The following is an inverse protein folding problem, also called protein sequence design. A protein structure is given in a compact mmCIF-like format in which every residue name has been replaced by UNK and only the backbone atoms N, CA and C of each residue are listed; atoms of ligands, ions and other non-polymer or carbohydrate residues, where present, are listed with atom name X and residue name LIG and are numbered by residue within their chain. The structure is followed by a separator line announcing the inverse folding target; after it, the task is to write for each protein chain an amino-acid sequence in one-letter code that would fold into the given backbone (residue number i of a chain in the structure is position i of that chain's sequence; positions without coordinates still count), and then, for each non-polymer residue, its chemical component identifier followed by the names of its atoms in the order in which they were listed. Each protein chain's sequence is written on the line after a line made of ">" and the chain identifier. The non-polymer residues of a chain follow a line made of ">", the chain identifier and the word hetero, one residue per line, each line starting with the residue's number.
data_IF_959842239500
#
_entry.id   IF_959842239500
#
_cell.length_a   1.000
_cell.length_b   1.000
_cell.length_c   1.000
_cell.angle_alpha   90.00
_cell.angle_beta   90.00
_cell.angle_gamma   90.00
#
_symmetry.space_group_name_H-M   'P 1'
#
loop_
_entity.id
_entity.type
_entity.pdbx_description
1 polymer ?
#
# COMPACT_ATOMS: atom_id res chain seq x y z
N UNK A 1 -27.47 -13.00 -20.68
CA UNK A 1 -26.10 -12.63 -22.42
C UNK A 1 -25.45 -11.65 -21.84
N UNK A 2 -24.21 -12.34 -20.97
CA UNK A 2 -23.75 -11.39 -20.37
C UNK A 2 -22.64 -10.63 -21.20
N UNK A 3 -22.15 -9.46 -21.02
CA UNK A 3 -21.40 -8.23 -21.70
C UNK A 3 -20.34 -8.94 -22.54
N UNK A 4 -19.91 -10.36 -22.07
CA UNK A 4 -18.26 -10.50 -22.47
C UNK A 4 -17.89 -10.83 -23.71
N UNK A 5 -18.69 -11.48 -24.86
CA UNK A 5 -18.54 -11.87 -25.45
C UNK A 5 -18.49 -10.61 -27.04
N UNK A 6 -18.54 -9.45 -26.75
CA UNK A 6 -17.96 -8.51 -27.80
C UNK A 6 -17.14 -7.51 -27.45
N UNK A 7 -16.68 -8.39 -26.19
CA UNK A 7 -14.85 -7.58 -25.46
C UNK A 7 -13.84 -8.19 -26.97
N UNK A 8 -12.87 -7.28 -27.49
CA UNK A 8 -11.83 -7.27 -27.81
C UNK A 8 -10.85 -8.21 -26.95
N UNK A 9 -9.72 -8.97 -27.58
CA UNK A 9 -9.08 -9.64 -26.78
C UNK A 9 -8.14 -8.93 -25.86
N UNK A 10 -7.33 -7.68 -26.32
CA UNK A 10 -7.28 -6.34 -25.31
C UNK A 10 -8.13 -6.38 -23.78
N UNK A 11 -9.19 -6.05 -23.96
CA UNK A 11 -10.21 -6.27 -23.15
C UNK A 11 -10.35 -7.34 -22.21
N UNK A 12 -10.13 -8.49 -22.65
CA UNK A 12 -10.36 -9.46 -21.73
C UNK A 12 -9.10 -9.42 -21.27
N UNK A 13 -8.22 -9.42 -21.93
CA UNK A 13 -6.46 -9.57 -21.75
C UNK A 13 -6.24 -8.68 -20.03
N UNK A 14 -7.24 -7.76 -20.06
CA UNK A 14 -7.21 -6.25 -19.11
C UNK A 14 -8.63 -6.40 -18.13
N UNK A 15 -9.04 -7.37 -18.40
CA UNK A 15 -10.27 -8.27 -17.49
C UNK A 15 -10.09 -8.96 -16.38
N UNK A 16 -8.95 -10.25 -17.14
CA UNK A 16 -7.90 -11.01 -16.62
C UNK A 16 -6.94 -10.84 -15.69
N UNK A 17 -6.34 -9.10 -15.91
CA UNK A 17 -5.24 -8.55 -15.21
C UNK A 17 -5.54 -8.54 -13.51
N UNK A 18 -5.15 -9.34 -13.00
CA UNK A 18 -5.12 -9.80 -11.08
C UNK A 18 -3.96 -8.37 -11.22
N UNK A 19 -4.18 -7.51 -9.84
CA UNK A 19 -3.28 -6.90 -9.77
C UNK A 19 -2.43 -7.55 -8.70
N UNK A 20 -1.09 -7.35 -9.03
CA UNK A 20 0.27 -7.55 -8.80
C UNK A 20 0.01 -7.69 -7.18
N UNK A 21 0.37 -8.61 -6.14
CA UNK A 21 0.65 -8.45 -4.56
C UNK A 21 1.00 -6.93 -4.13
N UNK A 22 1.59 -6.96 -4.85
CA UNK A 22 2.38 -5.35 -4.83
C UNK A 22 1.39 -3.88 -4.98
N UNK A 23 0.77 -4.14 -6.05
CA UNK A 23 -0.36 -2.95 -6.59
C UNK A 23 -1.66 -3.27 -5.47
N UNK A 24 -1.84 -4.76 -5.06
CA UNK A 24 -2.70 -4.61 -4.09
C UNK A 24 -2.71 -3.76 -2.51
N UNK A 25 -1.47 -4.54 -2.43
CA UNK A 25 -0.83 -3.78 -1.01
C UNK A 25 -0.71 -1.95 -0.84
N UNK A 26 -0.18 -1.50 -1.99
CA UNK A 26 -0.37 -0.13 -2.39
C UNK A 26 -1.47 0.63 -2.18
N UNK A 27 -2.83 -0.25 -2.86
CA UNK A 27 -3.76 0.16 -2.47
C UNK A 27 -4.88 0.12 -1.58
N UNK A 28 -4.26 -0.98 -0.94
CA UNK A 28 -4.73 -1.47 0.78
C UNK A 28 -3.94 0.18 1.56
N UNK A 29 -2.52 0.16 1.27
CA UNK A 29 -1.76 1.30 2.20
C UNK A 29 -2.79 2.59 1.66
N UNK A 30 -2.43 3.08 0.77
CA UNK A 30 -2.99 4.32 0.02
C UNK A 30 -4.91 4.76 0.80
N UNK A 31 -5.54 3.46 1.04
CA UNK A 31 -6.94 4.02 1.42
C UNK A 31 -6.80 3.96 2.83
N UNK A 32 -5.90 3.26 3.66
CA UNK A 32 -5.97 3.51 5.19
C UNK A 32 -5.14 5.17 5.37
N UNK A 33 -3.84 5.68 4.55
CA UNK A 33 -3.17 6.32 4.75
C UNK A 33 -4.36 8.12 4.86
N UNK A 34 -4.77 7.59 3.65
CA UNK A 34 -6.05 8.49 3.00
C UNK A 34 -6.92 8.88 4.26
N UNK A 35 -7.65 8.11 4.69
CA UNK A 35 -8.49 8.00 5.65
C UNK A 35 -8.08 8.33 7.02
N UNK A 36 -6.85 8.18 7.45
CA UNK A 36 -6.48 8.33 8.95
C UNK A 36 -5.71 9.84 8.90
N UNK A 37 -5.12 9.75 7.89
CA UNK A 37 -3.95 10.87 7.64
C UNK A 37 -3.78 12.18 7.10
N UNK A 38 -4.74 12.15 5.78
CA UNK A 38 -5.62 12.90 4.84
C UNK A 38 -6.75 13.51 5.00
N UNK A 39 -7.28 13.88 6.43
CA UNK A 39 -8.56 14.37 6.52
C UNK A 39 -8.94 15.42 6.05
N UNK A 40 -7.75 16.45 5.53
CA UNK A 40 -8.58 18.04 4.92
C UNK A 40 -7.74 18.17 3.84
N UNK A 41 -6.26 17.77 3.17
CA UNK A 41 -5.63 18.06 1.86
C UNK A 41 -5.48 16.36 1.65
N UNK A 42 -5.82 15.65 0.90
CA UNK A 42 -5.27 14.25 0.35
C UNK A 42 -4.43 15.14 -0.93
N UNK A 43 -3.43 15.07 -0.41
CA UNK A 43 -2.40 16.40 -0.52
C UNK A 43 -0.98 15.43 -1.88
N UNK A 44 -1.03 16.28 -2.73
CA UNK A 44 -0.05 15.46 -3.44
C UNK A 44 1.81 15.59 -3.34
N UNK A 45 1.64 14.95 -1.74
CA UNK A 45 3.20 14.72 -1.57
C UNK A 45 3.46 13.62 -1.34
N UNK A 46 2.80 12.55 -1.45
CA UNK A 46 3.00 11.25 -1.85
C UNK A 46 2.75 10.39 -2.64
N UNK A 47 4.52 9.87 -3.03
CA UNK A 47 4.65 9.00 -4.65
C UNK A 47 4.30 7.69 -3.72
N UNK A 48 3.70 6.56 -4.86
CA UNK A 48 3.39 5.60 -4.42
C UNK A 48 3.82 4.67 -5.76
N UNK A 49 4.80 3.94 -5.77
CA UNK A 49 4.75 2.20 -7.22
C UNK A 49 5.08 1.11 -6.72
N UNK A 50 5.46 0.37 -7.21
CA UNK A 50 5.96 -0.79 -7.30
C UNK A 50 6.66 -1.03 -8.90
N UNK A 51 8.31 -1.61 -8.54
CA UNK A 51 8.90 -1.80 -9.60
C UNK A 51 9.16 -3.67 -10.17
N UNK A 52 8.44 -4.13 -9.24
CA UNK A 52 8.01 -5.57 -8.82
C UNK A 52 7.25 -6.26 -8.52
N UNK A 53 6.45 -7.15 -8.58
CA UNK A 53 5.01 -7.59 -7.86
C UNK A 53 5.08 -8.15 -6.57
N UNK A 54 6.60 -8.27 -5.81
CA UNK A 54 6.99 -8.50 -4.34
C UNK A 54 7.84 -7.40 -3.75
N UNK A 55 7.57 -6.30 -4.38
CA UNK A 55 7.91 -5.09 -4.14
C UNK A 55 7.19 -3.31 -3.97
N UNK A 56 6.81 -2.73 -2.92
CA UNK A 56 5.89 -1.54 -3.09
C UNK A 56 7.16 -0.72 -2.50
N UNK A 57 6.96 0.66 -2.84
CA UNK A 57 7.68 1.68 -2.17
C UNK A 57 6.87 2.69 -2.12
N UNK A 58 6.41 3.93 -1.10
CA UNK A 58 5.56 4.65 -0.84
C UNK A 58 7.21 5.77 -0.29
N UNK A 59 6.86 6.98 -0.93
CA UNK A 59 8.00 7.96 -0.47
C UNK A 59 7.02 9.52 -0.81
N UNK A 60 7.48 10.52 -0.09
CA UNK A 60 7.18 11.72 0.65
C UNK A 60 7.98 12.47 1.27
N UNK A 61 7.76 13.62 1.00
CA UNK A 61 8.16 14.85 1.30
C UNK A 61 7.33 15.99 2.11
N UNK A 62 7.61 16.43 3.04
CA UNK A 62 6.87 17.53 4.35
C UNK A 62 5.66 17.44 4.55
N UNK A 63 5.44 15.64 5.14
CA UNK A 63 4.39 15.01 5.87
C UNK A 63 4.51 14.67 7.15
N UNK A 64 3.34 13.75 7.42
CA UNK A 64 3.53 12.81 8.43
C UNK A 64 4.70 12.51 9.26
N UNK A 65 5.28 11.74 9.86
CA UNK A 65 6.58 11.17 10.38
C UNK A 65 6.41 9.91 10.29
N UNK A 66 7.51 9.27 9.71
CA UNK A 66 7.55 8.16 9.44
C UNK A 66 6.77 6.93 10.88
N UNK A 67 7.17 7.47 11.86
CA UNK A 67 6.91 6.62 13.15
C UNK A 67 5.21 6.42 12.95
N UNK A 68 4.56 7.91 12.62
CA UNK A 68 3.01 7.56 11.96
C UNK A 68 2.36 6.82 11.60
N UNK A 69 3.13 7.20 10.01
CA UNK A 69 2.82 6.25 9.18
C UNK A 69 2.76 4.87 9.00
N UNK A 70 3.78 4.37 10.00
CA UNK A 70 4.17 3.18 10.04
C UNK A 70 3.46 2.84 11.46
N UNK A 71 2.81 3.27 11.98
CA UNK A 71 1.61 3.04 13.33
C UNK A 71 0.10 2.64 12.76
N UNK A 72 0.44 3.89 11.47
CA UNK A 72 -0.98 3.42 10.94
C UNK A 72 -1.40 2.12 10.18
N UNK A 73 0.01 1.97 9.04
CA UNK A 73 0.07 0.87 8.67
C UNK A 73 0.28 -0.33 8.90
N UNK A 74 1.02 -0.34 10.41
CA UNK A 74 1.02 -1.81 10.74
C UNK A 74 0.00 -2.35 11.21
N UNK A 75 -0.80 -3.63 10.79
CA UNK A 75 -1.95 -4.33 11.29
C UNK A 75 -1.52 -4.48 13.07
N UNK A 76 -2.71 -4.07 13.98
CA UNK A 76 -2.35 -4.30 14.87
C UNK A 76 -4.55 -4.86 15.03
N UNK A 77 -4.43 -5.48 16.12
CA UNK A 77 -5.75 -6.26 16.94
C UNK A 77 -6.41 -5.25 17.85
N UNK A 78 -7.14 -4.28 18.14
CA UNK A 78 -7.88 -3.81 19.06
C UNK A 78 -9.42 -4.27 19.26
N UNK A 79 -9.45 -5.40 20.00
CA UNK A 79 -10.97 -5.85 20.67
C UNK A 79 -11.79 -6.21 19.63
N UNK A 80 -11.01 -6.95 18.67
CA UNK A 80 -11.87 -7.75 17.57
C UNK A 80 -11.52 -7.38 16.32
N UNK A 81 -11.91 -5.41 16.62
CA UNK A 81 -11.21 -4.87 14.77
C UNK A 81 -9.88 -4.90 14.76
N UNK A 82 -9.64 -5.66 13.44
CA UNK A 82 -8.30 -5.35 12.44
C UNK A 82 -8.36 -3.32 12.19
N UNK A 83 -7.37 -3.23 12.66
CA UNK A 83 -6.89 -1.92 12.00
C UNK A 83 -5.52 -1.99 11.08
N UNK A 84 -5.19 -0.61 10.63
CA UNK A 84 -4.09 -1.25 9.57
C UNK A 84 -4.35 -2.04 8.69
N UNK A 85 -3.43 -2.29 7.97
CA UNK A 85 -2.70 -3.13 6.58
C UNK A 85 -2.74 -4.49 7.25
N UNK A 86 -4.18 -5.68 6.91
CA UNK A 86 -4.05 -6.65 7.25
C UNK A 86 -3.04 -7.63 7.07
N UNK A 87 -2.22 -8.01 7.85
CA UNK A 87 -0.85 -9.05 7.76
C UNK A 87 0.27 -8.50 7.27
N UNK A 88 0.17 -7.12 7.15
CA UNK A 88 1.28 -6.56 7.87
C UNK A 88 2.05 -6.43 8.72
N UNK A 89 3.39 -6.24 8.61
CA UNK A 89 4.59 -6.52 9.83
C UNK A 89 5.51 -5.44 9.59
N UNK A 90 6.39 -4.84 10.87
CA UNK A 90 7.19 -3.98 10.23
C UNK A 90 8.31 -4.95 10.70
N UNK A 91 9.21 -4.62 10.11
CA UNK A 91 10.80 -5.56 9.82
C UNK A 91 12.13 -4.78 9.98
N UNK A 92 12.35 -3.43 9.89
CA UNK A 92 13.34 -2.64 10.30
C UNK A 92 12.74 -1.09 10.15
N UNK A 93 12.73 -0.19 11.26
CA UNK A 93 12.63 1.04 10.86
C UNK A 93 13.58 2.30 11.31
N UNK A 94 13.93 3.21 10.57
CA UNK A 94 14.55 4.66 11.53
C UNK A 94 14.58 5.71 11.35
N UNK A 95 15.10 6.59 11.58
CA UNK A 95 14.12 8.38 11.52
C UNK A 95 13.63 8.56 10.09
N UNK A 96 14.10 8.14 9.04
CA UNK A 96 13.73 8.21 7.89
C UNK A 96 13.06 6.91 6.51
N UNK A 97 13.35 6.05 7.36
CA UNK A 97 12.85 5.06 6.41
C UNK A 97 12.58 3.45 7.30
N UNK A 98 11.64 2.82 6.24
CA UNK A 98 11.08 1.58 6.88
C UNK A 98 10.82 0.56 6.00
N UNK A 99 10.91 -0.47 6.52
CA UNK A 99 10.72 -1.78 5.54
C UNK A 99 9.64 -2.64 6.58
N UNK A 100 8.94 -2.93 5.64
CA UNK A 100 7.47 -3.67 6.27
C UNK A 100 7.12 -5.02 5.54
N UNK A 101 6.53 -6.22 6.09
CA UNK A 101 6.52 -7.56 5.45
C UNK A 101 5.43 -7.89 5.23
N UNK A 102 4.10 -8.01 3.92
CA UNK A 102 3.38 -8.24 4.23
C UNK A 102 2.75 -9.77 3.66
N UNK A 103 1.97 -10.45 4.45
CA UNK A 103 1.63 -11.63 3.99
C UNK A 103 0.41 -11.91 3.30
N UNK A 104 -0.43 -10.94 3.36
CA UNK A 104 -1.62 -10.94 2.96
C UNK A 104 -1.90 -11.62 1.50
N UNK A 105 -1.22 -12.18 0.69
CA UNK A 105 -0.62 -12.94 -0.66
C UNK A 105 0.07 -13.96 -0.89
N UNK A 106 -0.24 -14.87 -1.73
CA UNK A 106 0.65 -15.98 -1.62
C UNK A 106 2.22 -15.79 -1.97
N UNK A 107 2.57 -14.91 -2.88
CA UNK A 107 3.75 -13.94 -2.52
C UNK A 107 4.13 -12.88 -1.82
N UNK A 108 4.83 -13.10 -0.33
CA UNK A 108 5.03 -12.06 0.66
C UNK A 108 5.59 -10.38 -0.48
N UNK A 109 5.05 -9.47 0.51
CA UNK A 109 5.68 -8.26 -0.34
C UNK A 109 6.17 -7.33 0.69
N UNK A 110 7.44 -6.64 -0.06
CA UNK A 110 8.17 -5.83 0.96
C UNK A 110 7.68 -4.60 0.48
N UNK A 111 7.46 -3.57 1.73
CA UNK A 111 6.96 -2.30 1.91
C UNK A 111 8.07 -1.20 1.96
N UNK A 112 8.59 -0.84 1.17
CA UNK A 112 9.37 0.64 1.44
C UNK A 112 8.90 1.61 1.82
N UNK A 113 8.81 2.10 3.37
CA UNK A 113 8.58 3.42 3.39
C UNK A 113 9.69 4.65 3.26
N UNK A 114 9.86 5.61 2.69
CA UNK A 114 11.20 6.49 3.03
C UNK A 114 10.66 8.29 2.97
N UNK A 115 10.52 9.17 3.96
CA UNK A 115 10.31 10.56 3.98
C UNK A 115 12.08 10.57 3.80
N UNK A 116 11.52 12.04 2.86
CA UNK A 116 12.37 12.71 2.37
C UNK A 116 12.76 14.16 3.53
N UNK A 117 13.81 14.09 3.29
CA UNK A 117 14.06 15.18 4.72
C UNK A 117 14.42 16.61 3.25
N UNK A 118 13.82 17.53 3.25
CA UNK A 118 14.00 18.64 2.68
C UNK A 118 15.07 19.51 3.25
#
# INVERSE_FOLDING_TARGET
>A
MILTDDLSEQERVLLELTATPAATLLGAASMILRTTLFSEDPAAWVDMWQARPDLARIEWSDGPELADVVAHLAAKDYDGTIEGVPGLRITSYDDNSAKMLWLGAATPVVLHLTRQLS
#
